data_IF_165870995468
#
_entry.id   IF_165870995468
#
_cell.length_a   1.000
_cell.length_b   1.000
_cell.length_c   1.000
_cell.angle_alpha   90.00
_cell.angle_beta   90.00
_cell.angle_gamma   90.00
#
_symmetry.space_group_name_H-M   'P 1'
#
loop_
_entity.id
_entity.type
_entity.pdbx_description
1 polymer ?
#
# COMPACT_ATOMS: atom_id res chain seq x y z
N UNK A 1 -12.02 5.46 11.75
CA UNK A 1 -13.30 4.91 11.06
C UNK A 1 -13.38 3.73 11.25
N UNK A 2 -12.67 2.71 10.84
CA UNK A 2 -12.85 1.19 11.17
C UNK A 2 -12.90 0.88 12.25
N UNK A 3 -12.25 1.15 13.54
CA UNK A 3 -12.20 0.82 15.21
C UNK A 3 -13.69 1.13 15.52
N UNK A 4 -13.98 2.54 15.48
CA UNK A 4 -15.26 3.38 15.85
C UNK A 4 -16.16 2.68 15.10
N UNK A 5 -17.03 2.06 14.08
CA UNK A 5 -17.57 1.80 13.48
C UNK A 5 -17.72 0.33 13.77
N UNK A 6 -17.05 -0.59 14.47
CA UNK A 6 -17.11 -1.61 14.98
C UNK A 6 -17.47 -1.74 15.96
N UNK A 7 -17.18 -1.02 16.82
CA UNK A 7 -17.92 -0.62 18.16
C UNK A 7 -19.42 0.21 18.72
N UNK A 8 -19.34 0.99 17.71
CA UNK A 8 -20.91 2.12 17.19
C UNK A 8 -20.86 2.10 15.77
N UNK A 9 -22.03 1.93 15.35
CA UNK A 9 -22.41 1.66 14.11
C UNK A 9 -23.98 1.79 14.14
N UNK A 10 -24.92 3.24 14.15
CA UNK A 10 -26.16 3.03 14.49
C UNK A 10 -27.07 2.95 13.02
N UNK A 11 -26.54 2.56 11.99
CA UNK A 11 -27.58 2.94 10.86
C UNK A 11 -27.56 1.53 10.37
N UNK A 12 -29.16 1.27 10.07
CA UNK A 12 -29.92 0.07 10.46
C UNK A 12 -30.08 -0.05 8.70
N UNK A 13 -30.48 0.94 7.67
CA UNK A 13 -30.50 0.80 6.04
C UNK A 13 -28.80 1.18 5.60
N UNK A 14 -27.88 1.01 6.14
CA UNK A 14 -26.92 1.33 5.18
C UNK A 14 -25.89 0.47 5.91
N UNK A 15 -25.26 -1.05 5.02
CA UNK A 15 -24.11 -1.80 5.68
C UNK A 15 -23.11 -0.69 5.78
N UNK A 16 -22.18 -1.49 6.93
CA UNK A 16 -21.24 -1.01 7.59
C UNK A 16 -20.19 -0.92 6.14
N UNK A 17 -19.47 -1.41 5.60
CA UNK A 17 -19.02 -1.11 4.25
C UNK A 17 -19.37 -0.29 3.57
N UNK A 18 -20.91 -0.16 2.74
CA UNK A 18 -21.30 0.82 2.02
C UNK A 18 -21.19 2.37 2.68
N UNK A 19 -21.18 2.36 4.14
CA UNK A 19 -20.52 3.57 5.06
C UNK A 19 -19.03 4.15 4.89
N UNK A 20 -18.54 3.03 4.83
CA UNK A 20 -17.12 3.53 5.03
C UNK A 20 -16.86 3.70 3.51
N UNK A 21 -17.22 2.72 2.51
CA UNK A 21 -17.12 2.98 1.05
C UNK A 21 -17.49 4.60 0.84
N UNK A 22 -18.38 5.44 1.34
CA UNK A 22 -19.21 6.58 1.10
C UNK A 22 -18.56 7.77 1.47
N UNK A 23 -17.87 7.44 2.88
CA UNK A 23 -17.13 8.36 4.09
C UNK A 23 -15.77 8.07 2.99
N UNK A 24 -15.41 7.40 2.41
CA UNK A 24 -13.72 7.55 1.98
C UNK A 24 -14.27 8.32 0.37
N UNK A 25 -15.40 8.17 -0.07
CA UNK A 25 -15.21 8.89 -1.70
C UNK A 25 -15.50 10.25 -0.94
N UNK A 26 -16.73 10.52 -0.16
CA UNK A 26 -16.28 11.82 0.56
C UNK A 26 -15.23 12.74 0.99
N UNK A 27 -14.27 11.82 1.75
CA UNK A 27 -13.36 12.43 2.08
C UNK A 27 -12.39 12.59 0.73
N UNK A 28 -12.37 11.83 -0.38
CA UNK A 28 -11.90 11.78 -1.56
C UNK A 28 -11.83 13.31 -2.09
N UNK A 29 -13.51 13.60 -2.20
CA UNK A 29 -14.35 14.43 -3.12
C UNK A 29 -13.65 15.93 -2.01
N UNK A 30 -13.91 15.76 -0.66
CA UNK A 30 -13.55 16.61 -0.06
C UNK A 30 -11.57 17.22 -0.12
N UNK A 31 -10.72 16.33 -0.31
CA UNK A 31 -9.54 16.56 -0.44
C UNK A 31 -9.28 17.79 -2.00
N UNK A 32 -9.81 16.74 -3.09
CA UNK A 32 -9.70 17.81 -4.82
C UNK A 32 -10.63 18.77 -4.36
N UNK A 33 -11.96 19.14 -3.41
CA UNK A 33 -12.59 20.30 -3.61
C UNK A 33 -11.55 21.41 -3.02
N UNK A 34 -11.03 20.92 -1.99
CA UNK A 34 -9.88 22.12 -1.01
C UNK A 34 -8.73 22.36 -1.71
N UNK A 35 -8.44 21.35 -3.23
CA UNK A 35 -7.28 21.61 -3.38
C UNK A 35 -5.75 21.31 -2.20
N UNK A 36 -6.34 20.25 -1.62
CA UNK A 36 -5.51 19.66 -0.98
C UNK A 36 -4.66 18.15 -1.56
N UNK A 37 -5.18 17.72 -2.12
CA UNK A 37 -4.89 16.83 -2.72
C UNK A 37 -5.16 17.16 -4.74
N UNK A 38 -3.76 16.58 -5.43
CA UNK A 38 -3.58 17.06 -6.75
C UNK A 38 -4.53 16.21 -7.61
N UNK A 39 -4.27 16.46 -8.82
CA UNK A 39 -5.56 15.67 -10.01
C UNK A 39 -4.25 14.44 -10.00
N UNK A 40 -3.62 14.75 -9.99
CA UNK A 40 -2.61 13.54 -10.78
C UNK A 40 -2.24 12.51 -9.76
N UNK A 41 -2.47 13.09 -8.13
CA UNK A 41 -2.59 11.89 -6.90
C UNK A 41 -4.22 11.45 -7.01
N UNK A 42 -5.07 11.97 -7.41
CA UNK A 42 -6.22 11.19 -8.17
C UNK A 42 -6.21 10.08 -8.83
N UNK A 43 -5.23 10.55 -10.02
CA UNK A 43 -5.22 8.95 -11.09
C UNK A 43 -4.33 8.12 -10.45
N UNK A 44 -3.52 7.94 -9.37
CA UNK A 44 -2.87 7.36 -8.67
C UNK A 44 -4.08 6.10 -7.61
N UNK A 45 -4.88 7.08 -7.05
CA UNK A 45 -5.84 6.71 -6.19
C UNK A 45 -6.40 5.53 -7.37
N UNK A 46 -7.27 6.22 -8.50
CA UNK A 46 -7.64 5.41 -9.43
C UNK A 46 -6.84 4.17 -9.62
N UNK A 47 -5.99 4.39 -9.98
CA UNK A 47 -5.17 2.71 -10.52
C UNK A 47 -5.04 2.10 -9.26
N UNK A 48 -5.08 2.45 -8.47
CA UNK A 48 -4.82 1.77 -7.02
C UNK A 48 -5.66 0.95 -6.72
N UNK A 49 -7.02 1.56 -7.01
CA UNK A 49 -8.30 1.34 -6.39
C UNK A 49 -8.70 0.18 -7.47
N UNK A 50 -8.61 0.04 -9.08
CA UNK A 50 -9.08 -1.07 -9.72
C UNK A 50 -7.36 -2.10 -9.38
N UNK A 51 -6.31 -1.95 -9.40
CA UNK A 51 -5.13 -3.39 -9.77
C UNK A 51 -5.53 -3.67 -8.09
N UNK A 52 -6.03 -3.13 -7.10
CA UNK A 52 -6.12 -3.69 -5.67
C UNK A 52 -7.83 -4.63 -5.77
N UNK A 53 -8.62 -3.90 -6.34
CA UNK A 53 -9.94 -4.46 -6.35
C UNK A 53 -10.08 -5.92 -7.45
N UNK A 54 -9.18 -5.80 -8.27
CA UNK A 54 -8.87 -7.10 -8.92
C UNK A 54 -8.03 -8.33 -8.20
N UNK A 55 -7.55 -8.20 -7.68
CA UNK A 55 -6.60 -8.93 -6.56
C UNK A 55 -7.06 -9.45 -5.62
N UNK A 56 -8.23 -8.66 -5.03
CA UNK A 56 -9.09 -8.61 -3.86
C UNK A 56 -10.06 -9.14 -4.55
N UNK A 57 -10.57 -9.44 -5.95
CA UNK A 57 -11.61 -10.41 -6.38
C UNK A 57 -11.39 -11.56 -6.60
N UNK A 58 -9.83 -12.27 -7.04
CA UNK A 58 -9.23 -13.49 -7.20
C UNK A 58 -9.04 -13.92 -5.92
N UNK A 59 -7.94 -13.06 -5.16
CA UNK A 59 -7.71 -13.50 -3.51
C UNK A 59 -9.19 -13.91 -2.72
N UNK A 60 -10.36 -13.42 -2.70
CA UNK A 60 -12.06 -13.57 -2.03
C UNK A 60 -12.19 -15.33 -2.94
N UNK A 61 -11.65 -15.44 -3.95
CA UNK A 61 -13.13 -15.62 -4.73
C UNK A 61 -13.04 -17.15 -4.29
N UNK A 62 -13.91 -18.01 -4.88
CA UNK A 62 -14.26 -19.18 -4.07
C UNK A 62 -13.33 -20.42 -4.25
N UNK A 63 -12.96 -20.53 -5.31
CA UNK A 63 -11.42 -20.94 -6.02
C UNK A 63 -9.78 -20.93 -4.82
N UNK A 64 -10.02 -19.77 -4.43
CA UNK A 64 -8.85 -18.91 -3.11
C UNK A 64 -8.99 -18.74 -2.10
N UNK A 65 -9.78 -18.52 -1.41
CA UNK A 65 -10.75 -18.05 -0.47
C UNK A 65 -9.20 -17.58 1.01
N UNK A 66 -8.44 -16.61 0.25
CA UNK A 66 -7.42 -16.27 0.81
C UNK A 66 -7.64 -15.76 2.15
N UNK A 67 -9.01 -14.72 2.04
CA UNK A 67 -9.52 -14.18 3.40
C UNK A 67 -11.29 -13.63 2.72
N UNK A 68 -11.72 -13.30 3.57
CA UNK A 68 -13.39 -13.28 3.28
C UNK A 68 -13.77 -11.69 4.10
N UNK A 69 -14.88 -11.46 3.12
CA UNK A 69 -15.15 -9.95 4.24
C UNK A 69 -16.48 -10.94 4.70
N UNK A 70 -16.45 -10.39 5.94
CA UNK A 70 -17.55 -10.94 6.75
C UNK A 70 -18.94 -10.23 6.99
N UNK A 71 -19.16 -8.85 6.65
CA UNK A 71 -20.39 -8.17 6.68
C UNK A 71 -20.96 -7.93 5.42
N UNK A 72 -22.21 -7.93 5.49
CA UNK A 72 -23.00 -7.18 3.82
C UNK A 72 -22.59 -6.30 3.65
N UNK A 73 -23.00 -5.75 2.30
CA UNK A 73 -22.64 -4.37 1.71
C UNK A 73 -24.02 -4.91 0.25
N UNK A 74 -23.82 -3.66 -0.47
CA UNK A 74 -24.61 -3.76 -1.49
C UNK A 74 -23.60 -2.75 -2.47
N UNK A 75 -22.89 -2.14 -2.07
CA UNK A 75 -21.63 -1.29 -3.05
C UNK A 75 -20.32 -2.43 -3.26
N UNK A 76 -20.39 -3.28 -3.95
CA UNK A 76 -19.47 -4.00 -3.82
C UNK A 76 -19.35 -4.52 -5.25
N UNK A 77 -18.44 -5.59 -6.17
CA UNK A 77 -18.25 -6.34 -7.43
C UNK A 77 -17.92 -7.71 -6.31
N UNK A 78 -18.89 -8.90 -6.85
CA UNK A 78 -19.25 -10.02 -6.48
C UNK A 78 -19.04 -10.40 -5.06
N UNK A 79 -18.01 -10.71 -4.39
CA UNK A 79 -17.28 -11.12 -3.05
C UNK A 79 -16.76 -9.73 -2.49
N UNK A 80 -17.16 -9.12 -2.71
CA UNK A 80 -15.69 -7.69 -2.36
C UNK A 80 -16.59 -6.47 -2.43
N UNK A 81 -16.53 -6.17 -1.07
CA UNK A 81 -16.71 -4.55 -1.03
C UNK A 81 -15.89 -3.40 -2.08
N UNK A 82 -16.44 -2.76 -2.52
CA UNK A 82 -15.77 -1.70 -2.94
C UNK A 82 -14.90 -0.58 -2.14
N UNK A 83 -15.25 -0.45 -0.93
CA UNK A 83 -14.58 -0.07 0.59
C UNK A 83 -13.35 -0.76 0.55
N UNK A 84 -13.13 -1.80 -0.07
CA UNK A 84 -11.83 -2.94 -0.30
C UNK A 84 -10.56 -2.30 -1.17
N UNK A 85 -10.83 -1.82 -2.37
CA UNK A 85 -10.21 -0.49 -2.92
C UNK A 85 -9.38 0.48 -2.49
N UNK A 86 -10.49 1.01 -1.65
CA UNK A 86 -10.20 2.52 -1.28
C UNK A 86 -8.85 2.36 0.08
N UNK A 87 -8.93 1.57 0.73
CA UNK A 87 -7.66 1.01 1.35
C UNK A 87 -6.67 0.55 0.86
N UNK A 88 -6.43 0.50 -0.11
CA UNK A 88 -5.02 0.14 -0.87
C UNK A 88 -4.91 1.63 -1.39
N UNK A 89 -6.03 2.52 -2.05
CA UNK A 89 -5.88 3.77 -2.78
C UNK A 89 -5.16 4.61 -1.63
N UNK A 90 -5.51 4.14 0.04
CA UNK A 90 -5.36 5.50 0.92
C UNK A 90 -3.84 5.47 0.99
N UNK A 91 -3.43 4.14 0.78
CA UNK A 91 -1.63 3.70 0.30
C UNK A 91 -1.02 4.47 -0.27
N UNK A 92 -1.59 4.45 -1.68
CA UNK A 92 -1.19 5.17 -2.72
C UNK A 92 -0.69 6.43 -2.51
N UNK A 93 -2.15 7.18 -2.21
CA UNK A 93 -2.19 9.02 -1.56
C UNK A 93 -1.23 9.28 -0.52
N UNK A 94 -1.12 8.68 0.23
CA UNK A 94 -0.07 8.82 1.67
C UNK A 94 0.93 8.57 0.63
N UNK A 95 1.37 7.26 0.09
CA UNK A 95 3.15 7.68 -0.74
C UNK A 95 3.20 8.84 -1.29
N UNK A 96 2.40 9.03 -2.35
CA UNK A 96 2.64 10.32 -3.07
C UNK A 96 2.78 11.51 -2.19
N UNK A 97 1.46 11.85 -1.01
CA UNK A 97 1.38 12.91 -0.20
C UNK A 97 3.08 13.41 0.50
N UNK A 98 3.24 11.82 0.92
CA UNK A 98 4.79 12.53 1.91
C UNK A 98 6.01 12.39 1.15
N UNK A 99 5.69 11.78 0.26
CA UNK A 99 6.88 11.89 -1.13
C UNK A 99 6.92 13.72 -1.26
N UNK A 100 5.98 14.25 -1.72
CA UNK A 100 6.20 15.80 -2.10
C UNK A 100 6.31 16.25 -0.59
N UNK A 101 5.60 16.47 0.51
CA UNK A 101 6.25 17.08 1.44
C UNK A 101 7.32 16.99 2.51
N UNK A 102 8.30 15.68 2.34
CA UNK A 102 9.36 15.61 2.73
C UNK A 102 10.25 16.00 1.77
N UNK A 103 9.92 16.52 0.65
CA UNK A 103 11.06 16.48 -0.04
C UNK A 103 11.89 15.53 -0.63
N UNK A 104 11.08 14.41 -1.13
CA UNK A 104 11.93 12.86 -1.50
C UNK A 104 13.07 12.92 -2.72
N UNK A 105 14.29 12.71 -2.03
CA UNK A 105 15.73 12.58 -3.23
C UNK A 105 15.58 11.71 -2.58
N UNK A 106 16.70 11.31 -3.40
CA UNK A 106 17.31 9.83 -4.03
C UNK A 106 18.84 10.05 -4.30
N UNK A 107 19.81 9.12 -3.79
CA UNK A 107 21.20 8.80 -4.28
C UNK A 107 21.62 8.33 -5.61
N UNK A 108 20.57 7.25 -5.97
CA UNK A 108 20.95 6.72 -7.46
C UNK A 108 19.52 6.03 -7.50
N UNK A 109 18.56 6.10 -8.63
CA UNK A 109 17.51 5.21 -9.13
C UNK A 109 17.63 4.12 -10.24
N UNK A 110 17.59 3.43 -9.96
CA UNK A 110 17.56 1.65 -11.04
C UNK A 110 17.05 2.37 -12.61
N UNK A 111 16.97 2.31 -13.37
CA UNK A 111 16.52 1.90 -14.80
C UNK A 111 15.23 1.61 -14.33
N UNK A 112 14.18 2.58 -14.97
CA UNK A 112 12.35 2.69 -14.42
C UNK A 112 11.90 1.66 -14.96
N UNK A 113 12.44 0.92 -16.37
CA UNK A 113 12.17 -0.77 -16.95
C UNK A 113 12.66 -1.32 -15.86
N UNK A 114 13.35 -1.42 -15.51
CA UNK A 114 13.51 -2.86 -14.84
C UNK A 114 12.74 -2.70 -13.35
N UNK A 115 12.40 -1.77 -12.95
CA UNK A 115 11.45 -1.50 -11.33
C UNK A 115 10.13 -1.97 -11.95
N UNK A 116 9.60 -1.60 -13.43
CA UNK A 116 8.55 -1.64 -14.09
C UNK A 116 8.21 -3.42 -13.73
N UNK A 117 9.25 -3.98 -14.56
CA UNK A 117 9.35 -5.46 -14.34
C UNK A 117 9.42 -6.30 -13.57
N UNK A 118 9.88 -6.09 -12.37
CA UNK A 118 9.58 -6.22 -10.90
C UNK A 118 8.66 -6.83 -10.47
N UNK A 119 8.07 -5.01 -10.30
CA UNK A 119 6.87 -5.13 -9.75
C UNK A 119 5.92 -5.13 -10.61
N UNK A 120 5.83 -5.64 -11.80
CA UNK A 120 5.24 -6.85 -12.76
C UNK A 120 5.25 -8.39 -12.28
N UNK A 121 5.94 -8.86 -12.19
CA UNK A 121 6.37 -9.97 -11.48
C UNK A 121 6.13 -10.64 -10.20
N UNK A 122 5.96 -9.26 -9.27
CA UNK A 122 5.45 -9.17 -8.11
C UNK A 122 3.90 -9.64 -8.18
N UNK A 123 3.22 -8.38 -8.81
CA UNK A 123 1.80 -8.73 -9.02
C UNK A 123 1.68 -9.98 -9.54
N UNK A 124 2.30 -10.68 -10.43
CA UNK A 124 1.68 -11.68 -10.94
C UNK A 124 1.53 -12.73 -10.33
N UNK A 125 3.28 -12.97 -9.51
CA UNK A 125 3.14 -14.04 -8.54
C UNK A 125 2.15 -13.41 -7.06
N UNK A 126 1.53 -12.50 -6.73
CA UNK A 126 0.40 -12.34 -5.88
C UNK A 126 -0.93 -13.44 -6.58
N UNK A 127 -0.91 -13.67 -7.91
CA UNK A 127 -1.87 -14.57 -8.25
C UNK A 127 -1.52 -15.72 -8.44
N UNK A 128 0.06 -16.06 -9.26
CA UNK A 128 0.27 -17.17 -9.63
C UNK A 128 0.47 -18.51 -8.40
N UNK A 129 1.13 -18.06 -7.50
CA UNK A 129 1.76 -18.38 -6.60
C UNK A 129 0.77 -19.80 -5.72
N UNK A 130 -0.55 -19.27 -6.13
CA UNK A 130 -1.50 -20.70 -5.53
C UNK A 130 -1.97 -21.83 -6.75
N UNK A 131 -1.04 -21.82 -7.65
CA UNK A 131 -1.11 -22.72 -8.84
C UNK A 131 0.39 -22.97 -8.98
N UNK A 132 1.72 -22.02 -8.43
CA UNK A 132 3.09 -22.50 -9.13
C UNK A 132 4.03 -22.33 -8.19
N UNK A 133 4.98 -22.49 -8.06
CA UNK A 133 6.40 -22.57 -6.70
C UNK A 133 6.03 -20.74 -6.53
N UNK A 134 6.08 -20.35 -5.36
CA UNK A 134 5.95 -19.18 -4.72
C UNK A 134 7.57 -19.06 -5.10
N UNK A 135 7.70 -17.71 -5.95
CA UNK A 135 8.97 -17.09 -6.12
C UNK A 135 9.24 -15.84 -4.90
N UNK A 136 8.72 -15.26 -4.35
CA UNK A 136 8.64 -14.15 -3.44
C UNK A 136 10.17 -14.02 -3.00
N UNK A 137 10.53 -14.92 -2.49
CA UNK A 137 12.49 -14.45 -1.95
C UNK A 137 12.95 -14.02 -3.15
N UNK A 138 12.70 -14.83 -4.15
CA UNK A 138 13.65 -14.45 -5.32
C UNK A 138 13.19 -13.07 -5.75
N UNK A 139 12.22 -12.24 -6.14
CA UNK A 139 11.81 -11.28 -5.73
C UNK A 139 12.75 -10.21 -4.66
N UNK A 140 12.42 -10.46 -3.58
CA UNK A 140 12.80 -9.71 -2.45
C UNK A 140 14.52 -10.07 -2.87
N UNK A 141 15.15 -11.25 -3.03
CA UNK A 141 16.60 -10.46 -3.39
C UNK A 141 16.80 -9.49 -4.26
N UNK A 142 15.84 -10.27 -5.35
CA UNK A 142 16.19 -9.04 -7.04
C UNK A 142 15.91 -7.83 -6.47
N UNK A 143 15.02 -7.14 -5.48
CA UNK A 143 14.42 -5.54 -4.72
C UNK A 143 15.99 -5.47 -4.17
N UNK A 144 16.49 -5.89 -3.09
CA UNK A 144 17.35 -5.70 -2.43
C UNK A 144 18.71 -5.53 -3.38
N UNK A 145 19.37 -6.27 -4.48
CA UNK A 145 19.82 -5.97 -5.49
C UNK A 145 20.32 -4.85 -5.96
N UNK A 146 18.44 -4.44 -6.57
CA UNK A 146 18.55 -3.13 -7.04
C UNK A 146 18.63 -1.75 -6.52
N UNK A 147 18.24 -1.86 -5.43
CA UNK A 147 18.14 -1.17 -3.78
C UNK A 147 18.77 -1.07 -2.50
N UNK A 148 19.39 -1.76 -3.04
CA UNK A 148 20.20 -2.31 -1.54
C UNK A 148 20.99 -0.82 -1.25
N UNK A 149 21.42 0.03 -2.01
CA UNK A 149 22.25 0.77 -2.10
C UNK A 149 21.99 2.20 -2.29
N UNK A 150 20.22 1.99 -2.17
CA UNK A 150 19.81 3.22 -2.85
C UNK A 150 19.35 3.99 -1.14
N UNK A 151 19.85 5.25 -1.21
CA UNK A 151 19.20 6.17 -0.11
C UNK A 151 18.36 6.82 -0.11
N UNK A 152 17.39 6.98 0.67
CA UNK A 152 16.31 8.21 0.61
C UNK A 152 16.72 9.32 1.34
N UNK A 153 16.45 10.61 1.00
CA UNK A 153 16.89 11.71 1.70
C UNK A 153 15.48 12.68 1.73
N UNK A 154 14.86 12.79 3.10
CA UNK A 154 13.58 13.31 3.36
C UNK A 154 14.27 14.67 4.34
N UNK A 155 13.00 15.87 4.28
CA UNK A 155 13.38 17.14 4.78
C UNK A 155 12.05 17.05 5.45
N UNK A 156 12.09 16.87 6.96
CA UNK A 156 10.56 16.91 7.78
C UNK A 156 11.02 18.35 8.20
N UNK A 157 12.02 19.15 7.65
CA UNK A 157 11.93 20.97 8.40
C UNK A 157 12.80 21.62 7.79
N UNK A 158 14.14 21.96 8.31
CA UNK A 158 14.89 22.42 7.25
C UNK A 158 16.04 21.62 7.02
N UNK A 159 16.50 20.73 7.81
CA UNK A 159 17.34 19.33 7.21
C UNK A 159 16.66 18.67 6.55
N UNK A 160 17.69 18.15 5.58
CA UNK A 160 17.32 16.43 5.24
C UNK A 160 17.88 15.41 6.68
N UNK A 161 17.34 14.19 6.46
CA UNK A 161 18.06 13.12 6.77
C UNK A 161 17.86 11.71 5.52
N UNK A 162 18.67 11.11 6.15
CA UNK A 162 18.62 9.95 4.93
C UNK A 162 18.42 8.84 6.15
N UNK A 163 17.85 7.34 5.02
CA UNK A 163 17.67 5.86 5.80
C UNK A 163 18.46 5.43 3.74
N UNK A 164 18.84 4.05 4.41
CA UNK A 164 18.26 2.99 3.20
C UNK A 164 17.26 2.75 2.96
N UNK A 165 16.90 3.14 1.41
CA UNK A 165 15.73 3.33 0.56
C UNK A 165 14.36 1.80 1.79
N UNK A 166 15.63 0.67 1.32
CA UNK A 166 14.59 -0.82 1.37
C UNK A 166 14.13 -0.89 3.07
N UNK A 167 15.08 0.00 3.79
CA UNK A 167 14.50 0.09 5.49
C UNK A 167 13.35 0.85 5.87
N UNK A 168 13.58 1.90 4.93
CA UNK A 168 11.70 2.18 4.70
C UNK A 168 10.56 2.20 4.27
N UNK A 169 10.94 0.99 3.09
CA UNK A 169 10.04 0.13 3.12
C UNK A 169 9.42 -0.90 3.83
N UNK A 170 10.89 -1.63 4.47
CA UNK A 170 10.55 -2.56 5.94
C UNK A 170 9.38 -1.98 6.51
N UNK A 171 10.30 -0.67 6.66
CA UNK A 171 9.63 0.32 8.09
C UNK A 171 7.65 0.27 7.91
N UNK A 172 7.67 0.79 6.65
CA UNK A 172 6.06 1.09 6.26
C UNK A 172 5.45 -0.80 6.14
N UNK A 173 6.20 -1.46 5.48
CA UNK A 173 5.29 -2.97 5.64
C UNK A 173 5.35 -3.40 6.98
N UNK A 174 6.05 -3.01 8.13
CA UNK A 174 5.84 -3.28 9.56
C UNK A 174 4.73 -2.69 10.30
N UNK A 175 4.29 -1.51 9.64
CA UNK A 175 3.12 -0.39 10.25
C UNK A 175 1.60 -0.86 9.41
N UNK A 176 1.94 -1.33 7.92
CA UNK A 176 1.04 -1.96 7.62
C UNK A 176 0.38 -3.58 8.21
N UNK A 177 1.60 -4.53 8.48
CA UNK A 177 1.16 -5.33 8.86
C UNK A 177 0.56 -4.88 10.60
N UNK A 178 0.79 -4.14 11.26
CA UNK A 178 -0.01 -3.33 12.39
C UNK A 178 -1.26 -3.12 12.11
N UNK A 179 -1.84 -2.31 10.81
CA UNK A 179 -2.88 -1.80 10.49
C UNK A 179 -3.49 -3.13 9.63
N UNK A 180 -3.12 -4.28 9.41
CA UNK A 180 -3.69 -5.35 9.34
C UNK A 180 -4.59 -6.25 10.50
N UNK A 181 -3.26 -6.08 11.73
CA UNK A 181 -3.88 -6.93 12.52
C UNK A 181 -5.17 -6.26 13.39
N UNK A 182 -4.71 -4.75 13.87
CA UNK A 182 -6.36 -4.12 14.00
C UNK A 182 -7.64 -4.34 13.34
N UNK A 183 -7.14 -4.26 11.65
CA UNK A 183 -8.20 -4.24 10.81
C UNK A 183 -8.80 -5.65 11.03
N UNK A 184 -8.07 -6.62 11.10
CA UNK A 184 -8.95 -7.92 10.66
C UNK A 184 -9.72 -7.97 13.00
N UNK A 185 -9.03 -7.95 13.45
CA UNK A 185 -9.40 -7.58 15.04
C UNK A 185 -11.18 -6.88 14.87
N UNK A 186 -11.03 -5.49 14.17
CA UNK A 186 -12.04 -5.07 14.09
C UNK A 186 -13.26 -5.71 12.74
N UNK A 187 -12.97 -7.02 12.35
CA UNK A 187 -13.86 -7.46 11.26
C UNK A 187 -13.75 -6.79 10.32
N UNK A 188 -12.97 -6.67 9.43
CA UNK A 188 -12.96 -5.40 7.93
C UNK A 188 -12.45 -6.90 7.05
N UNK A 189 -12.11 -7.94 7.17
CA UNK A 189 -11.96 -9.02 6.36
C UNK A 189 -11.18 -10.07 7.45
N UNK A 190 -11.47 -11.59 7.51
CA UNK A 190 -11.10 -12.49 8.52
C UNK A 190 -10.60 -13.40 7.70
N UNK A 191 -9.41 -14.31 7.91
CA UNK A 191 -8.63 -14.76 7.64
C UNK A 191 -9.58 -16.27 7.69
N UNK A 192 -9.25 -17.62 7.15
CA UNK A 192 -9.63 -18.92 7.52
C UNK A 192 -8.87 -19.45 8.19
N UNK A 193 -7.87 -18.79 9.01
CA UNK A 193 -7.30 -19.54 10.75
C UNK A 193 -7.98 -18.58 11.88
N UNK A 194 -8.87 -17.24 11.20
CA UNK A 194 -9.20 -16.43 12.64
C UNK A 194 -11.01 -16.71 12.19
N UNK A 195 -11.44 -17.58 11.64
CA UNK A 195 -13.07 -17.98 11.31
C UNK A 195 -13.58 -17.93 13.21
N UNK A 196 -13.14 -18.51 14.03
CA UNK A 196 -13.74 -18.91 15.30
C UNK A 196 -12.88 -17.74 16.56
N UNK A 197 -11.82 -17.83 16.51
CA UNK A 197 -11.10 -16.46 17.44
C UNK A 197 -10.32 -15.79 16.20
N UNK A 198 -10.23 -14.60 17.34
CA UNK A 198 -9.22 -13.41 16.59
C UNK A 198 -7.87 -14.31 17.30
N UNK A 199 -7.04 -13.90 16.11
CA UNK A 199 -5.65 -14.22 16.87
C UNK A 199 -4.39 -13.41 15.91
N UNK A 200 -3.40 -13.25 16.18
CA UNK A 200 -2.08 -12.17 15.30
C UNK A 200 -1.74 -12.94 14.32
N UNK A 201 -2.00 -12.06 13.36
CA UNK A 201 -1.49 -12.24 11.65
C UNK A 201 -0.29 -12.73 11.74
N UNK A 202 -0.19 -14.06 10.69
CA UNK A 202 1.42 -14.59 10.72
C UNK A 202 2.64 -13.36 10.51
N UNK A 203 3.92 -13.29 11.34
CA UNK A 203 4.24 -12.55 10.52
C UNK A 203 5.24 -12.99 9.23
N UNK A 204 5.24 -13.78 8.54
CA UNK A 204 5.45 -14.41 7.23
C UNK A 204 4.41 -13.78 6.33
N UNK A 205 3.43 -13.16 6.51
CA UNK A 205 2.88 -11.62 5.64
C UNK A 205 3.47 -10.17 5.64
N UNK A 206 4.36 -10.30 6.74
CA UNK A 206 5.61 -8.76 6.48
C UNK A 206 6.22 -9.05 5.28
N UNK A 207 6.30 -10.44 4.77
CA UNK A 207 6.85 -10.43 3.01
C UNK A 207 6.25 -10.03 2.34
N UNK A 208 4.58 -10.14 2.06
CA UNK A 208 4.15 -9.87 1.21
C UNK A 208 3.66 -8.37 1.61
N UNK A 209 3.70 -7.86 2.31
CA UNK A 209 3.48 -6.29 2.63
C UNK A 209 4.90 -5.58 1.82
N UNK A 210 5.54 -5.83 2.45
CA UNK A 210 7.08 -5.80 1.45
C UNK A 210 7.41 -5.65 0.33
N UNK A 211 6.49 -6.89 -0.28
CA UNK A 211 6.60 -6.95 -2.02
C UNK A 211 5.21 -5.59 -2.44
N UNK A 212 4.31 -5.85 -1.80
CA UNK A 212 2.96 -4.81 -1.97
C UNK A 212 3.48 -3.34 -1.69
N UNK A 213 4.74 -3.19 -0.68
CA UNK A 213 5.12 -1.66 -0.90
C UNK A 213 5.47 -1.53 -1.67
N UNK A 214 6.57 -2.39 -2.24
CA UNK A 214 7.64 -2.02 -3.51
C UNK A 214 6.52 -1.43 -5.06
N UNK A 215 5.78 -2.90 -5.04
CA UNK A 215 4.74 -2.42 -6.01
C UNK A 215 4.30 -1.07 -5.90
N UNK A 216 3.68 -0.56 -4.81
CA UNK A 216 2.84 0.62 -4.04
C UNK A 216 3.75 2.07 -4.61
N UNK A 217 5.32 1.91 -4.31
CA UNK A 217 6.08 2.91 -4.37
C UNK A 217 6.37 2.77 -5.63
N UNK A 218 6.82 1.80 -6.86
CA UNK A 218 7.32 1.75 -8.20
C UNK A 218 6.15 2.46 -8.73
N UNK A 219 4.38 2.50 -8.43
CA UNK A 219 3.11 2.78 -9.19
C UNK A 219 3.42 4.22 -9.17
N UNK A 220 3.60 5.07 -8.11
CA UNK A 220 3.75 6.33 -7.67
C UNK A 220 4.38 7.20 -8.45
N UNK A 221 6.10 6.14 -8.15
CA UNK A 221 7.29 6.59 -9.19
C UNK A 221 7.08 6.94 -10.57
N UNK A 222 5.89 6.19 -11.30
CA UNK A 222 5.51 6.52 -12.46
C UNK A 222 5.01 7.66 -12.79
N UNK A 223 4.19 8.30 -11.66
CA UNK A 223 3.66 9.41 -11.64
C UNK A 223 4.41 10.62 -11.06
N UNK A 224 5.11 10.32 -10.24
CA UNK A 224 6.23 11.03 -9.31
C UNK A 224 7.44 10.88 -9.63
N UNK A 225 8.03 11.78 -10.57
CA UNK A 225 9.43 10.95 -10.76
C UNK A 225 10.38 11.46 -9.69
N UNK A 226 10.98 9.64 -9.83
CA UNK A 226 11.85 9.82 -8.69
C UNK A 226 13.36 11.42 -9.02
N UNK A 227 13.42 12.10 -8.02
CA UNK A 227 14.73 13.17 -8.28
C UNK A 227 15.88 12.51 -7.48
N UNK A 228 16.91 12.40 -8.45
CA UNK A 228 18.39 12.31 -7.75
C UNK A 228 19.05 13.61 -7.22
N UNK A 229 19.56 13.12 -6.15
CA UNK A 229 20.39 14.56 -5.49
C UNK A 229 21.42 14.68 -6.43
N UNK A 230 21.97 15.98 -6.55
CA UNK A 230 22.71 16.93 -7.14
C UNK A 230 24.06 15.89 -6.62
N UNK A 231 25.34 15.57 -7.23
CA UNK A 231 26.52 14.43 -6.18
C UNK A 231 27.07 16.22 -5.20
N UNK A 232 27.18 17.74 -5.82
CA UNK A 232 27.69 18.34 -5.26
C UNK A 232 26.33 18.65 -3.39
N UNK A 233 25.72 18.66 -3.72
CA UNK A 233 24.52 18.16 -2.33
C UNK A 233 24.95 17.09 -1.41
N UNK A 234 25.31 15.90 -2.16
CA UNK A 234 25.78 14.29 -1.35
C UNK A 234 26.73 14.87 -0.50
N UNK A 235 27.81 15.54 -1.33
CA UNK A 235 28.85 15.84 -0.34
C UNK A 235 28.95 16.68 0.21
N UNK A 236 28.02 17.76 0.88
CA UNK A 236 28.00 18.43 1.85
C UNK A 236 27.28 17.72 2.72
N UNK A 237 25.63 16.90 2.42
CA UNK A 237 25.58 16.35 3.27
C UNK A 237 25.80 15.00 3.89
N UNK A 238 27.10 14.66 3.40
CA UNK A 238 27.95 13.31 3.89
C UNK A 238 28.99 14.15 4.98
N UNK A 239 29.22 15.87 4.52
CA UNK A 239 30.42 16.11 5.34
C UNK A 239 30.26 16.70 6.78
N UNK A 240 29.01 17.49 6.82
CA UNK A 240 27.62 17.82 7.61
C UNK A 240 27.09 17.06 8.76
N UNK A 241 27.54 15.80 8.66
CA UNK A 241 27.12 14.45 9.76
C UNK A 241 28.27 13.63 10.29
#
# INVERSE_FOLDING_TARGET
>A
MIIITRFWYPFESLYRYDFLFLAAVGFQIFLLAFRLESPKEAVVILIFHIVATIMELFKTSDGIKSWQYPEPFVIGIGNVPLFAGFMYSAVGSYIARVWRIFDFRYSSYPPLWTTVVLVTLIYINFFSHHYVTDIRWLLIIASLVMFGRVQIYFRMDRIHRHMPLVVGWLLVALFIWFAENISTFANVWVYPTQQHHWQLVSITKLVAWYLLMLLSFVLVSLVNRPTIMPPALLEEEQTAN
#
